data_IF_360625934775
#
_entry.id   IF_360625934775
#
_cell.length_a   1.000
_cell.length_b   1.000
_cell.length_c   1.000
_cell.angle_alpha   90.00
_cell.angle_beta   90.00
_cell.angle_gamma   90.00
#
_symmetry.space_group_name_H-M   'P 1'
#
loop_
_entity.id
_entity.type
_entity.pdbx_description
1 polymer ?
#
# COMPACT_ATOMS: atom_id res chain seq x y z
N UNK A 1 -23.91 -35.91 -18.95
CA UNK A 1 -22.82 -35.34 -17.89
C UNK A 1 -22.37 -35.68 -17.13
N UNK A 2 -20.85 -36.28 -16.35
CA UNK A 2 -20.57 -36.91 -15.79
C UNK A 2 -20.13 -36.20 -14.34
N UNK A 3 -20.81 -36.24 -13.30
CA UNK A 3 -20.86 -35.28 -12.53
C UNK A 3 -20.74 -35.95 -10.87
N UNK A 4 -20.21 -35.94 -10.46
CA UNK A 4 -20.01 -36.80 -9.17
C UNK A 4 -21.19 -35.98 -7.92
N UNK A 5 -21.85 -36.98 -7.71
CA UNK A 5 -23.52 -37.01 -6.85
C UNK A 5 -23.24 -36.56 -5.45
N UNK A 6 -21.93 -36.36 -4.67
CA UNK A 6 -22.13 -35.40 -4.04
C UNK A 6 -21.89 -34.29 -3.89
N UNK A 7 -21.11 -33.72 -5.42
CA UNK A 7 -20.92 -32.50 -5.98
C UNK A 7 -22.49 -31.79 -5.92
N UNK A 8 -23.40 -32.59 -6.46
CA UNK A 8 -24.81 -31.86 -6.67
C UNK A 8 -25.70 -31.86 -5.46
N UNK A 9 -25.12 -32.77 -4.62
CA UNK A 9 -25.87 -32.62 -2.84
C UNK A 9 -25.28 -31.17 -2.36
N UNK A 10 -23.65 -30.70 -2.60
CA UNK A 10 -23.13 -29.86 -1.56
C UNK A 10 -23.58 -28.79 -2.32
N UNK A 11 -24.22 -28.84 -4.06
CA UNK A 11 -24.82 -27.25 -4.25
C UNK A 11 -25.31 -27.17 -4.08
N UNK A 12 -26.76 -28.02 -3.96
CA UNK A 12 -28.55 -28.24 -3.25
C UNK A 12 -28.33 -27.49 -1.97
N UNK A 13 -27.34 -27.69 -1.60
CA UNK A 13 -27.33 -27.51 0.25
C UNK A 13 -26.75 -25.89 0.32
N UNK A 14 -25.66 -25.90 -0.62
CA UNK A 14 -25.57 -24.33 -0.74
C UNK A 14 -26.30 -23.58 -0.68
N UNK A 15 -26.96 -23.83 -2.20
CA UNK A 15 -27.98 -23.09 -2.30
C UNK A 15 -29.53 -22.59 -1.45
N UNK A 16 -29.51 -23.84 -0.81
CA UNK A 16 -30.76 -23.44 0.33
C UNK A 16 -30.31 -22.90 1.57
N UNK A 17 -28.59 -22.87 1.36
CA UNK A 17 -28.25 -22.13 2.67
C UNK A 17 -28.07 -20.62 2.72
N UNK A 18 -27.61 -20.16 1.63
CA UNK A 18 -27.39 -18.99 1.34
C UNK A 18 -27.64 -18.46 0.11
N UNK A 19 -29.07 -19.16 -0.81
CA UNK A 19 -29.61 -18.88 -2.11
C UNK A 19 -28.17 -18.66 -3.09
N UNK A 20 -27.23 -18.78 -3.24
CA UNK A 20 -26.21 -18.51 -4.05
C UNK A 20 -25.38 -19.92 -4.18
N UNK A 21 -24.75 -20.36 -5.54
CA UNK A 21 -24.01 -21.92 -5.62
C UNK A 21 -22.45 -20.85 -5.77
N UNK A 22 -22.19 -19.63 -5.55
CA UNK A 22 -21.04 -18.70 -5.75
C UNK A 22 -20.20 -19.86 -4.16
N UNK A 23 -18.83 -19.60 -4.68
CA UNK A 23 -17.66 -19.72 -4.04
C UNK A 23 -17.69 -19.13 -2.71
N UNK A 24 -17.59 -19.94 -1.58
CA UNK A 24 -17.03 -19.25 -0.41
C UNK A 24 -15.90 -18.39 -0.37
N UNK A 25 -15.80 -16.80 0.06
CA UNK A 25 -14.00 -16.37 0.24
C UNK A 25 -13.57 -17.19 0.69
N UNK A 26 -12.20 -18.03 0.09
CA UNK A 26 -10.95 -18.53 1.42
C UNK A 26 -10.27 -17.60 1.47
N UNK A 27 -9.63 -18.16 3.02
CA UNK A 27 -9.19 -17.28 3.77
C UNK A 27 -7.67 -16.66 2.95
N UNK A 28 -7.04 -17.52 2.01
CA UNK A 28 -6.00 -17.30 1.62
C UNK A 28 -4.80 -17.53 1.86
N UNK A 29 -3.62 -17.03 1.55
CA UNK A 29 -1.93 -16.99 2.40
C UNK A 29 -2.48 -16.20 3.30
N UNK A 30 -1.35 -16.29 4.44
CA UNK A 30 -1.49 -14.83 5.20
C UNK A 30 -0.54 -13.95 4.83
N UNK A 31 -0.55 -12.82 5.54
CA UNK A 31 0.58 -11.85 5.43
C UNK A 31 1.71 -11.62 5.52
N UNK A 32 3.00 -11.62 5.07
CA UNK A 32 4.05 -11.11 5.22
C UNK A 32 4.58 -10.34 6.40
N UNK A 33 4.07 -9.31 6.68
CA UNK A 33 3.79 -8.65 7.64
C UNK A 33 2.48 -8.11 8.32
N UNK A 34 2.78 -7.85 9.53
CA UNK A 34 2.22 -7.32 10.57
C UNK A 34 1.27 -6.01 10.10
N UNK A 35 0.17 -5.57 10.78
CA UNK A 35 -0.52 -4.23 10.22
C UNK A 35 -0.30 -3.00 11.31
N UNK A 36 1.27 -3.72 12.27
CA UNK A 36 2.16 -2.37 13.41
C UNK A 36 3.10 -2.28 11.93
N UNK A 37 3.90 -3.41 11.78
CA UNK A 37 4.52 -3.06 11.18
C UNK A 37 4.41 -1.94 9.46
N UNK A 38 3.16 -2.32 9.12
CA UNK A 38 2.56 -1.64 7.84
C UNK A 38 2.55 -0.21 8.20
N UNK A 39 1.83 -0.03 9.65
CA UNK A 39 1.56 1.63 9.98
C UNK A 39 3.30 2.02 10.11
N UNK A 40 4.16 1.53 10.87
CA UNK A 40 5.44 2.21 10.81
C UNK A 40 6.03 2.27 9.34
N UNK A 41 6.45 1.19 8.63
CA UNK A 41 6.34 1.83 6.72
C UNK A 41 6.21 2.55 6.46
N UNK A 42 4.36 3.10 6.17
CA UNK A 42 4.15 4.00 6.31
C UNK A 42 4.32 5.39 6.96
N UNK A 43 4.92 5.51 8.14
CA UNK A 43 5.13 6.69 8.75
C UNK A 43 6.99 7.03 8.84
N UNK A 44 7.37 6.10 8.36
CA UNK A 44 8.77 6.28 8.21
C UNK A 44 9.11 7.09 6.54
N UNK A 45 8.09 6.52 5.85
CA UNK A 45 8.00 7.11 4.53
C UNK A 45 6.93 8.47 4.67
N UNK A 46 6.28 8.92 5.27
CA UNK A 46 5.92 9.87 5.44
C UNK A 46 6.56 11.12 5.73
N UNK A 47 7.88 10.66 6.73
CA UNK A 47 8.77 11.42 7.31
C UNK A 47 10.09 11.90 6.75
N UNK A 48 10.42 10.32 6.13
CA UNK A 48 11.41 11.08 4.78
C UNK A 48 11.02 9.87 3.54
N UNK A 49 10.84 11.47 2.36
CA UNK A 49 9.93 10.70 1.01
C UNK A 49 11.08 10.56 0.50
N UNK A 50 12.62 10.56 0.66
CA UNK A 50 13.49 9.75 -0.13
C UNK A 50 14.08 8.43 0.42
N UNK A 51 13.66 7.84 1.28
CA UNK A 51 13.32 6.75 1.98
C UNK A 51 13.46 5.68 0.72
N UNK A 52 13.90 4.69 0.47
CA UNK A 52 13.95 3.46 -0.54
C UNK A 52 13.47 2.96 0.62
N UNK A 53 12.07 2.05 -0.72
CA UNK A 53 11.80 0.81 0.47
C UNK A 53 12.79 -0.23 0.19
N UNK A 54 13.78 -0.09 -0.89
CA UNK A 54 14.82 -1.55 -0.42
C UNK A 54 15.69 -1.27 1.11
N UNK A 55 15.97 -0.02 1.30
CA UNK A 55 16.54 0.47 2.64
C UNK A 55 15.75 0.01 3.69
N UNK A 56 14.59 0.05 3.85
CA UNK A 56 13.49 -0.36 4.80
C UNK A 56 13.16 -1.73 4.70
N UNK A 57 12.79 -2.54 3.61
CA UNK A 57 13.33 -3.83 3.63
C UNK A 57 14.10 -4.42 4.38
N UNK A 58 15.34 -4.09 4.18
CA UNK A 58 16.75 -4.56 4.90
C UNK A 58 16.21 -4.36 6.66
N UNK A 59 15.59 -3.48 6.83
CA UNK A 59 15.38 -3.16 8.12
C UNK A 59 14.08 -3.81 9.18
N UNK A 60 13.51 -4.17 8.26
CA UNK A 60 12.23 -4.86 8.39
C UNK A 60 11.91 -6.88 8.40
N UNK A 61 11.44 -7.01 9.33
CA UNK A 61 11.94 -8.70 9.33
C UNK A 61 10.27 -9.13 9.37
N UNK A 62 9.85 -10.29 8.66
CA UNK A 62 8.97 -10.60 8.66
C UNK A 62 8.65 -11.75 9.48
N UNK A 63 7.68 -12.26 10.27
CA UNK A 63 6.92 -13.40 11.45
C UNK A 63 8.44 -14.21 11.19
N UNK A 64 8.66 -15.25 9.94
CA UNK A 64 10.19 -16.01 10.56
C UNK A 64 11.08 -15.49 9.89
N UNK A 65 11.16 -14.13 10.51
CA UNK A 65 12.54 -13.56 10.72
C UNK A 65 13.63 -13.56 9.68
N UNK A 66 12.94 -13.92 8.76
CA UNK A 66 13.33 -13.68 7.34
C UNK A 66 13.23 -11.86 7.01
N UNK A 67 14.55 -11.64 5.77
CA UNK A 67 14.15 -9.98 5.30
C UNK A 67 13.17 -9.86 4.19
N UNK A 68 11.54 -8.82 4.82
CA UNK A 68 10.87 -8.94 3.58
C UNK A 68 11.79 -8.26 1.95
N UNK A 69 10.90 -8.46 1.34
CA UNK A 69 11.22 -8.21 -0.23
C UNK A 69 11.14 -6.59 -0.07
N UNK A 70 11.71 -5.75 -1.28
CA UNK A 70 11.37 -4.30 -1.24
C UNK A 70 9.61 -4.41 -2.36
N UNK A 71 9.07 -5.34 -2.68
CA UNK A 71 7.53 -5.09 -2.81
C UNK A 71 6.58 -5.37 -2.28
N UNK A 72 7.07 -6.05 -0.42
CA UNK A 72 6.16 -6.17 0.08
C UNK A 72 6.47 -5.08 1.12
N UNK A 73 7.19 -3.77 0.99
CA UNK A 73 7.01 -3.05 1.56
C UNK A 73 6.58 -1.99 0.76
N UNK A 74 6.39 -1.96 -0.87
CA UNK A 74 5.63 -1.68 -1.92
C UNK A 74 4.13 -1.37 -1.31
N UNK A 75 3.50 -2.79 -1.01
CA UNK A 75 2.25 -3.07 -1.16
C UNK A 75 1.85 -1.71 0.22
N UNK A 76 1.75 -2.19 1.35
CA UNK A 76 1.40 -0.94 2.23
C UNK A 76 1.72 0.60 2.00
N UNK A 77 2.97 0.71 1.53
CA UNK A 77 2.98 2.97 1.10
C UNK A 77 1.29 2.74 -0.07
N UNK A 78 1.34 1.37 -1.30
CA UNK A 78 0.60 2.09 -2.62
C UNK A 78 -0.77 1.82 -1.68
N UNK A 79 -1.17 1.00 -0.38
CA UNK A 79 -2.35 1.22 0.03
C UNK A 79 -3.00 2.10 0.22
N UNK A 80 -1.72 2.83 1.01
CA UNK A 80 -1.99 4.22 1.94
C UNK A 80 -1.61 5.88 0.57
N UNK A 81 -1.92 5.65 -0.44
CA UNK A 81 -1.54 6.28 -1.32
C UNK A 81 -0.15 7.13 -1.69
N UNK A 82 0.46 6.44 -0.74
CA UNK A 82 1.66 6.70 -0.68
C UNK A 82 2.70 6.53 -1.88
N UNK A 83 3.16 7.15 -2.84
CA UNK A 83 4.29 6.76 -3.78
C UNK A 83 5.64 8.00 -3.86
N UNK A 84 6.34 7.05 -4.65
CA UNK A 84 8.07 7.64 -4.65
C UNK A 84 7.49 8.55 -5.98
N UNK A 85 8.05 9.59 -6.14
CA UNK A 85 7.95 11.24 -6.57
C UNK A 85 9.04 11.17 -7.22
N UNK A 86 9.75 11.91 -8.03
CA UNK A 86 10.98 12.98 -8.56
C UNK A 86 10.69 14.08 -7.78
N UNK A 87 11.61 14.22 -7.01
CA UNK A 87 11.89 15.63 -6.53
C UNK A 87 11.87 16.84 -7.98
N UNK A 88 11.45 17.62 -7.58
CA UNK A 88 11.38 18.76 -8.12
C UNK A 88 13.40 19.74 -8.61
N UNK A 89 13.34 19.43 -9.61
CA UNK A 89 15.20 20.11 -10.02
C UNK A 89 14.57 21.35 -10.24
N UNK A 90 15.28 22.60 -10.05
CA UNK A 90 15.50 24.13 -9.98
C UNK A 90 15.96 24.77 -9.69
N UNK A 91 16.05 26.32 -9.22
CA UNK A 91 16.84 26.62 -8.40
C UNK A 91 16.20 26.51 -7.15
N UNK A 92 17.17 26.74 -6.00
CA UNK A 92 17.04 26.99 -4.48
C UNK A 92 16.07 28.11 -4.05
N UNK A 93 14.96 28.38 -3.87
CA UNK A 93 14.69 29.52 -3.60
C UNK A 93 15.22 29.84 -1.84
N UNK A 94 15.61 31.19 -1.43
CA UNK A 94 15.93 31.46 -0.20
C UNK A 94 14.89 32.18 0.11
N UNK A 95 14.89 32.24 1.76
CA UNK A 95 13.41 33.15 2.48
C UNK A 95 13.25 33.98 1.60
N UNK A 96 14.24 34.93 1.09
CA UNK A 96 13.98 36.28 0.47
C UNK A 96 13.75 36.05 -0.99
N UNK A 97 13.76 35.16 -1.43
CA UNK A 97 13.34 35.29 -2.49
C UNK A 97 11.58 34.78 -2.67
N UNK A 98 11.41 33.51 -1.82
CA UNK A 98 9.82 33.47 -1.34
C UNK A 98 8.92 34.30 -1.18
N UNK A 99 9.95 35.39 -0.43
CA UNK A 99 8.64 36.56 0.25
C UNK A 99 8.47 37.35 -1.01
N UNK A 100 9.40 38.02 -1.68
CA UNK A 100 8.91 38.64 -2.35
C UNK A 100 8.58 37.99 -3.61
N UNK A 101 8.20 36.64 -4.21
CA UNK A 101 7.88 35.87 -5.13
C UNK A 101 6.10 36.56 -4.50
N UNK A 102 5.85 36.11 -3.12
CA UNK A 102 4.58 35.87 -2.55
C UNK A 102 4.04 37.17 -2.64
N UNK A 103 4.39 38.42 -2.71
CA UNK A 103 4.38 39.29 -2.48
C UNK A 103 4.13 40.07 -4.12
N UNK A 104 4.86 40.04 -4.89
CA UNK A 104 4.08 39.89 -5.92
C UNK A 104 2.97 39.31 -6.81
N UNK A 105 2.76 37.93 -6.34
CA UNK A 105 1.82 37.46 -6.79
C UNK A 105 0.12 37.48 -5.83
N UNK A 106 0.64 38.57 -4.87
CA UNK A 106 -0.55 38.86 -3.85
C UNK A 106 -0.67 40.20 -4.55
N UNK A 107 -0.05 41.24 -5.20
CA UNK A 107 -0.39 42.34 -5.87
C UNK A 107 -0.89 42.24 -7.17
N UNK A 108 -0.23 41.07 -8.03
CA UNK A 108 -0.44 41.18 -9.55
C UNK A 108 -1.15 39.86 -9.67
N UNK A 109 -1.76 39.32 -9.04
CA UNK A 109 -2.29 37.98 -9.57
C UNK A 109 -4.07 37.95 -9.75
N UNK A 110 -4.63 39.17 -9.99
CA UNK A 110 -5.98 39.52 -10.74
C UNK A 110 -5.96 39.57 -11.75
#
# INVERSE_FOLDING_TARGET
MNVNSTTIFRLRQCLHETDTVSGRPSSGRPRCTTQRQDRNLVRNHMNNRLLSALASSRQTRERNNQRISANTVRRPLSTSGLRARRPYIGPILTHHHRHQRSLWAQEHGA
#
